data_IF_488450977331
#
_entry.id   IF_488450977331
#
_cell.length_a   1.000
_cell.length_b   1.000
_cell.length_c   1.000
_cell.angle_alpha   90.00
_cell.angle_beta   90.00
_cell.angle_gamma   90.00
#
_symmetry.space_group_name_H-M   'P 1'
#
loop_
_entity.id
_entity.type
_entity.pdbx_description
1 polymer ?
#
# COMPACT_ATOMS: atom_id res chain seq x y z
N UNK A 1 -8.12 -40.77 3.54
CA UNK A 1 -7.09 -39.64 2.18
C UNK A 1 -6.24 -39.38 1.94
N UNK A 2 -5.18 -39.67 1.35
CA UNK A 2 -3.67 -39.02 0.66
C UNK A 2 -4.17 -37.74 0.51
N UNK A 3 -2.69 -36.96 1.02
CA UNK A 3 -2.94 -35.52 0.29
C UNK A 3 -1.85 -36.47 -1.13
N UNK A 4 -2.46 -35.35 -2.15
CA UNK A 4 -2.18 -35.68 -3.38
C UNK A 4 -1.27 -34.49 -3.73
N UNK A 5 -1.55 -32.91 -3.40
CA UNK A 5 -0.73 -31.93 -3.99
C UNK A 5 -1.02 -30.68 -2.57
N UNK A 6 -0.04 -29.69 -2.67
CA UNK A 6 -0.23 -28.45 -1.99
C UNK A 6 0.09 -27.47 -3.50
N UNK A 7 -1.01 -26.75 -3.55
CA UNK A 7 -1.20 -25.62 -4.77
C UNK A 7 -1.22 -23.87 -3.79
N UNK A 8 0.19 -23.57 -3.67
CA UNK A 8 0.19 -22.43 -3.36
C UNK A 8 -0.56 -21.01 -4.53
N UNK A 9 -1.70 -20.44 -4.45
CA UNK A 9 -2.19 -19.64 -5.31
C UNK A 9 -1.80 -18.17 -5.36
N UNK A 10 -1.51 -17.66 -4.28
CA UNK A 10 -1.21 -16.34 -3.74
C UNK A 10 -0.31 -15.91 -2.78
N UNK A 11 0.13 -14.81 -2.93
CA UNK A 11 1.23 -14.23 -1.37
C UNK A 11 0.20 -13.65 -0.66
N UNK A 12 1.20 -13.69 0.74
CA UNK A 12 0.09 -13.69 1.79
C UNK A 12 0.15 -11.96 1.55
N UNK A 13 0.86 -11.43 1.41
CA UNK A 13 1.19 -9.83 1.22
C UNK A 13 1.46 -9.54 -0.12
N UNK A 14 1.06 -8.15 -0.51
CA UNK A 14 1.58 -7.33 -1.91
C UNK A 14 1.56 -6.03 -1.99
N UNK A 15 2.88 -5.60 -2.43
CA UNK A 15 2.96 -4.43 -2.88
C UNK A 15 2.34 -3.75 -3.71
N UNK A 16 1.81 -2.24 -3.79
CA UNK A 16 1.49 -1.47 -5.05
C UNK A 16 2.20 -0.53 -4.32
N UNK A 17 3.61 -0.08 -5.73
CA UNK A 17 4.69 0.55 -5.55
C UNK A 17 4.47 1.74 -6.14
N UNK A 18 4.76 2.88 -5.54
CA UNK A 18 4.94 4.15 -6.30
C UNK A 18 5.93 4.56 -6.60
N UNK A 19 7.29 3.66 -6.33
CA UNK A 19 8.87 4.15 -6.22
C UNK A 19 9.45 3.14 -7.25
N UNK A 20 10.51 2.57 -6.86
CA UNK A 20 11.36 2.03 -8.04
C UNK A 20 10.74 1.26 -8.74
N UNK A 21 9.78 0.41 -8.47
CA UNK A 21 9.33 -0.42 -9.49
C UNK A 21 8.20 -0.01 -10.80
N UNK A 22 8.01 1.01 -10.39
CA UNK A 22 7.46 1.96 -11.56
C UNK A 22 8.11 3.02 -12.37
N UNK A 23 8.02 3.76 -13.39
CA UNK A 23 8.39 4.80 -13.63
C UNK A 23 7.60 5.83 -14.04
N UNK A 24 7.05 6.62 -12.78
CA UNK A 24 6.46 8.05 -12.80
C UNK A 24 7.36 9.07 -13.46
N UNK A 25 7.82 9.21 -14.49
CA UNK A 25 8.04 10.35 -15.27
C UNK A 25 7.53 11.70 -15.06
N UNK A 26 6.15 11.43 -14.98
CA UNK A 26 5.42 12.89 -14.90
C UNK A 26 4.21 12.48 -13.98
N UNK A 27 3.69 14.20 -13.86
CA UNK A 27 2.40 14.26 -13.11
C UNK A 27 1.31 12.70 -13.64
N UNK A 28 1.38 12.66 -14.99
CA UNK A 28 0.26 11.82 -15.60
C UNK A 28 0.00 10.31 -15.30
N UNK A 29 1.60 9.82 -15.39
CA UNK A 29 1.83 8.34 -15.12
C UNK A 29 1.66 8.33 -13.12
N UNK A 30 2.04 9.23 -12.38
CA UNK A 30 1.73 9.76 -10.98
C UNK A 30 0.39 9.61 -10.88
N UNK A 31 -0.56 10.23 -11.47
CA UNK A 31 -2.08 10.20 -11.18
C UNK A 31 -2.61 8.44 -11.44
N UNK A 32 -2.22 8.00 -12.83
CA UNK A 32 -2.58 6.69 -13.03
C UNK A 32 -1.77 5.15 -11.92
N UNK A 33 -1.00 5.57 -11.38
CA UNK A 33 -0.49 5.16 -10.12
C UNK A 33 -1.75 5.34 -8.87
N UNK A 34 -1.70 6.29 -8.62
CA UNK A 34 -3.53 7.01 -7.70
C UNK A 34 -4.92 6.08 -8.34
N UNK A 35 -5.02 6.47 -9.23
CA UNK A 35 -6.43 5.56 -10.07
C UNK A 35 -6.03 4.61 -9.77
N UNK A 36 -5.14 3.56 -10.06
CA UNK A 36 -5.12 2.23 -9.92
C UNK A 36 -5.23 1.53 -8.35
N UNK A 37 -4.34 2.46 -7.22
CA UNK A 37 -4.80 2.01 -5.87
C UNK A 37 -6.22 2.81 -5.49
N UNK A 38 -6.72 3.82 -5.98
CA UNK A 38 -8.33 4.13 -5.72
C UNK A 38 -8.95 2.59 -5.83
N UNK A 39 -8.80 2.44 -7.70
CA UNK A 39 -10.08 1.17 -7.60
C UNK A 39 -9.54 -0.06 -6.75
N UNK A 40 -7.87 -0.40 -6.80
CA UNK A 40 -8.07 -1.43 -5.65
C UNK A 40 -8.80 -1.26 -4.18
N UNK A 41 -8.89 -0.26 -3.86
CA UNK A 41 -9.16 0.25 -2.43
C UNK A 41 -10.97 0.40 -2.71
N UNK A 42 -11.27 0.69 -3.60
CA UNK A 42 -13.01 0.55 -3.88
C UNK A 42 -13.24 -1.29 -4.10
N UNK A 43 -12.14 -1.62 -5.06
CA UNK A 43 -12.51 -3.14 -5.06
C UNK A 43 -13.03 -3.02 -6.13
N UNK A 44 -13.09 -1.96 -7.23
CA UNK A 44 -13.63 -1.93 -8.99
C UNK A 44 -12.40 -1.73 -10.02
N UNK A 45 -11.29 -1.95 -9.83
CA UNK A 45 -10.37 -1.84 -10.46
C UNK A 45 -10.71 -3.10 -11.39
N UNK A 46 -10.47 -2.92 -12.76
CA UNK A 46 -10.81 -3.96 -14.12
C UNK A 46 -9.08 -3.75 -15.26
N UNK A 47 -8.81 -4.53 -15.86
CA UNK A 47 -7.86 -4.59 -16.94
C UNK A 47 -8.14 -5.20 -17.93
N UNK A 48 -8.23 -4.81 -19.51
CA UNK A 48 -8.72 -5.47 -20.47
C UNK A 48 -7.72 -5.87 -20.88
N UNK A 49 -7.38 -7.45 -20.68
CA UNK A 49 -6.06 -7.91 -21.27
C UNK A 49 -6.24 -9.24 -22.25
N UNK A 50 -5.23 -9.40 -23.46
CA UNK A 50 -5.12 -10.43 -24.37
C UNK A 50 -3.81 -10.85 -24.25
N UNK A 51 -4.58 -11.91 -24.06
CA UNK A 51 -3.69 -12.98 -23.78
C UNK A 51 -3.53 -14.42 -24.76
N UNK A 52 -2.98 -15.40 -25.64
CA UNK A 52 -2.92 -16.24 -26.11
C UNK A 52 -4.07 -16.05 -27.23
N UNK A 53 -4.42 -14.77 -27.91
CA UNK A 53 -5.27 -14.12 -28.78
C UNK A 53 -6.89 -13.99 -28.47
N UNK A 54 -6.80 -14.35 -27.00
CA UNK A 54 -8.24 -14.24 -26.19
C UNK A 54 -8.42 -12.52 -25.63
N UNK A 55 -9.39 -12.15 -25.71
CA UNK A 55 -9.58 -10.90 -24.68
C UNK A 55 -10.39 -11.16 -23.81
N UNK A 56 -9.75 -10.82 -22.40
CA UNK A 56 -10.17 -11.03 -21.34
C UNK A 56 -10.62 -9.58 -20.20
N UNK A 57 -11.67 -9.42 -19.15
CA UNK A 57 -11.39 -8.25 -18.39
C UNK A 57 -10.77 -8.96 -16.93
N UNK A 58 -9.75 -8.54 -16.36
CA UNK A 58 -9.46 -9.02 -15.42
C UNK A 58 -9.60 -7.79 -14.05
N UNK A 59 -10.18 -8.35 -13.12
CA UNK A 59 -11.01 -8.10 -11.74
C UNK A 59 -10.09 -8.55 -10.53
N UNK A 60 -10.33 -7.99 -9.55
CA UNK A 60 -10.30 -8.57 -8.15
C UNK A 60 -11.25 -9.94 -8.14
N UNK A 61 -10.48 -10.66 -7.74
CA UNK A 61 -10.81 -11.91 -7.35
C UNK A 61 -12.07 -11.85 -5.84
N UNK A 62 -12.82 -12.66 -5.93
CA UNK A 62 -14.27 -13.06 -5.02
C UNK A 62 -13.78 -13.92 -3.88
N UNK A 63 -13.63 -13.54 -2.22
CA UNK A 63 -13.49 -14.50 -1.79
C UNK A 63 -13.63 -15.90 -2.19
N UNK A 64 -12.99 -17.31 -1.52
CA UNK A 64 -13.59 -18.79 -1.70
C UNK A 64 -14.33 -19.27 -0.75
N UNK A 65 -15.47 -19.94 -1.29
CA UNK A 65 -15.81 -20.91 -0.21
C UNK A 65 -15.74 -22.00 -0.14
N UNK A 66 -15.31 -22.94 0.63
CA UNK A 66 -14.92 -24.13 1.21
C UNK A 66 -16.05 -24.98 2.13
N UNK A 67 -15.68 -26.14 2.27
CA UNK A 67 -16.67 -27.20 3.08
C UNK A 67 -15.56 -27.94 3.95
N UNK A 68 -15.53 -27.16 5.10
CA UNK A 68 -14.30 -28.06 6.68
C UNK A 68 -14.71 -29.27 6.19
N UNK A 69 -13.42 -29.71 7.26
CA UNK A 69 -13.51 -31.33 7.57
C UNK A 69 -14.83 -31.77 8.53
N UNK A 70 -15.12 -30.97 8.57
CA UNK A 70 -16.41 -30.74 10.22
C UNK A 70 -17.74 -30.53 9.37
N UNK A 71 -17.64 -30.45 8.09
CA UNK A 71 -18.94 -30.23 6.82
C UNK A 71 -18.86 -28.77 7.38
N UNK A 72 -18.84 -27.75 7.53
CA UNK A 72 -19.09 -26.55 7.88
C UNK A 72 -18.45 -25.54 6.75
N UNK A 73 -19.14 -24.48 6.05
CA UNK A 73 -18.91 -23.75 5.08
C UNK A 73 -18.15 -22.51 5.88
N UNK A 74 -16.59 -22.24 5.12
CA UNK A 74 -15.73 -21.54 5.66
C UNK A 74 -15.18 -20.77 4.24
N UNK A 75 -15.03 -19.17 4.24
CA UNK A 75 -14.87 -18.55 3.20
C UNK A 75 -13.28 -17.93 3.75
N UNK A 76 -12.35 -18.07 2.79
CA UNK A 76 -11.10 -17.85 2.18
C UNK A 76 -11.06 -16.53 1.65
N UNK A 77 -9.66 -15.78 2.20
CA UNK A 77 -10.04 -14.58 0.95
C UNK A 77 -9.15 -15.09 0.17
N UNK A 78 -9.34 -14.57 -1.33
CA UNK A 78 -8.61 -14.87 -2.47
C UNK A 78 -7.74 -13.48 -2.54
N UNK A 79 -7.32 -12.28 -1.91
CA UNK A 79 -6.70 -11.73 -2.42
C UNK A 79 -5.86 -11.57 -0.96
N UNK A 80 -4.20 -11.18 -1.42
CA UNK A 80 -3.26 -10.61 -0.32
C UNK A 80 -4.07 -9.25 0.13
N UNK A 81 -3.00 -9.64 1.30
CA UNK A 81 -2.92 -7.69 1.70
C UNK A 81 -2.15 -7.34 1.40
N UNK A 82 -2.77 -5.91 0.54
CA UNK A 82 -2.19 -4.97 -0.01
C UNK A 82 -1.47 -4.09 0.77
N UNK A 83 -0.23 -3.80 0.74
CA UNK A 83 0.15 -2.30 1.37
C UNK A 83 0.67 -1.89 -0.15
N UNK A 84 0.69 -0.56 0.23
CA UNK A 84 1.30 0.83 -0.65
C UNK A 84 2.66 1.20 -0.22
N UNK A 85 3.81 1.15 -1.11
CA UNK A 85 5.00 1.86 -0.51
C UNK A 85 4.88 3.03 -1.46
N UNK A 86 5.23 4.05 -0.48
CA UNK A 86 5.43 5.74 -1.04
C UNK A 86 6.77 5.61 -1.32
N UNK A 87 6.88 6.84 -1.97
CA UNK A 87 8.35 7.46 -2.29
C UNK A 87 8.83 7.78 -0.87
N UNK A 88 10.50 8.06 -1.06
CA UNK A 88 11.61 8.44 0.39
C UNK A 88 11.07 9.35 0.97
N UNK A 89 12.08 10.36 1.38
CA UNK A 89 11.90 11.52 2.04
C UNK A 89 12.57 12.69 0.58
N UNK A 90 14.04 11.75 0.16
CA UNK A 90 14.73 12.87 -0.87
C UNK A 90 13.60 13.55 -1.85
N UNK A 91 13.11 12.66 -3.07
CA UNK A 91 12.22 12.83 -3.84
C UNK A 91 11.29 14.51 -4.00
N UNK A 92 11.42 14.98 -4.67
CA UNK A 92 10.29 16.28 -5.21
C UNK A 92 9.49 15.95 -6.22
N UNK A 93 8.36 16.66 -6.31
CA UNK A 93 7.09 16.60 -7.81
C UNK A 93 6.76 17.74 -7.96
N UNK A 94 6.74 17.74 -9.16
CA UNK A 94 6.25 19.25 -10.21
C UNK A 94 4.76 19.32 -9.84
N UNK A 95 3.89 18.28 -9.75
CA UNK A 95 2.35 17.59 -9.86
C UNK A 95 1.85 19.10 -8.70
N UNK A 96 2.51 19.34 -7.73
CA UNK A 96 2.01 20.36 -6.87
C UNK A 96 3.03 21.56 -6.71
N UNK A 97 2.97 22.80 -7.09
CA UNK A 97 4.42 23.54 -6.72
C UNK A 97 3.92 24.70 -5.32
N UNK A 98 4.73 24.86 -4.80
CA UNK A 98 4.51 25.62 -3.77
C UNK A 98 4.54 27.03 -3.29
N UNK A 99 3.93 28.21 -2.64
CA UNK A 99 3.89 29.38 -3.50
C UNK A 99 5.12 29.95 -3.76
N UNK A 100 6.18 29.55 -3.55
CA UNK A 100 7.57 30.42 -3.80
C UNK A 100 8.14 29.48 -5.47
N UNK A 101 7.19 28.45 -5.75
CA UNK A 101 7.53 28.14 -7.11
C UNK A 101 8.35 26.59 -7.05
N UNK A 102 8.59 26.25 -5.50
CA UNK A 102 9.31 25.08 -5.24
C UNK A 102 8.24 23.64 -5.41
N UNK A 103 8.97 22.51 -5.90
CA UNK A 103 7.75 21.41 -5.91
C UNK A 103 7.64 20.81 -4.09
N UNK A 104 6.40 20.28 -4.75
CA UNK A 104 6.16 19.72 -3.15
C UNK A 104 7.15 18.63 -3.12
N UNK A 105 7.61 18.24 -1.45
CA UNK A 105 7.75 16.51 -1.09
C UNK A 105 7.11 15.79 -1.67
N UNK A 106 7.41 15.18 -2.28
CA UNK A 106 6.40 13.72 -2.82
C UNK A 106 5.68 12.78 -2.30
N UNK A 107 6.76 12.40 -1.50
CA UNK A 107 6.55 11.16 -0.07
C UNK A 107 5.66 12.13 0.95
N UNK A 108 5.66 13.57 1.40
CA UNK A 108 4.25 13.92 1.78
C UNK A 108 2.99 13.88 1.02
N UNK A 109 2.94 13.91 -0.46
CA UNK A 109 2.28 14.12 -1.12
C UNK A 109 1.38 12.60 -1.24
N UNK A 110 2.21 11.40 -1.30
CA UNK A 110 2.19 10.39 -1.34
C UNK A 110 0.95 9.67 0.18
N UNK A 111 1.80 10.40 0.99
CA UNK A 111 1.36 9.80 2.39
C UNK A 111 -0.58 10.45 2.55
N UNK A 112 -0.75 12.13 1.89
CA UNK A 112 -1.88 12.04 1.83
C UNK A 112 -2.85 11.34 0.96
N UNK A 113 -2.60 11.73 -0.63
CA UNK A 113 -3.19 10.65 -1.25
C UNK A 113 -3.77 9.06 -1.06
N UNK A 114 -2.30 8.74 -1.22
CA UNK A 114 -2.58 6.93 -0.96
C UNK A 114 -3.61 6.65 0.33
N UNK A 115 -3.32 7.24 1.84
CA UNK A 115 -4.06 7.00 2.57
C UNK A 115 -5.57 7.46 2.59
N UNK A 116 -5.57 8.48 1.79
CA UNK A 116 -7.35 9.06 1.00
C UNK A 116 -7.77 8.44 0.71
N UNK A 117 -7.02 7.67 -0.95
CA UNK A 117 -7.49 6.53 -1.45
C UNK A 117 -7.72 5.19 -0.73
N UNK A 118 -6.76 4.44 0.13
CA UNK A 118 -7.10 3.65 1.20
C UNK A 118 -8.32 3.32 2.24
N UNK A 119 -8.76 4.76 2.29
CA UNK A 119 -9.86 5.01 3.61
C UNK A 119 -11.31 4.34 2.67
N UNK A 120 -11.18 4.22 1.24
CA UNK A 120 -12.63 3.76 0.58
C UNK A 120 -12.62 1.99 0.94
N UNK A 121 -11.92 1.49 1.53
CA UNK A 121 -11.56 -0.08 1.37
C UNK A 121 -12.93 -0.11 2.78
N UNK A 122 -12.52 0.40 3.54
CA UNK A 122 -13.08 0.54 5.48
C UNK A 122 -14.24 0.02 5.59
N UNK A 123 -15.41 0.49 4.48
CA UNK A 123 -16.35 -0.03 4.02
C UNK A 123 -16.89 -1.40 4.08
N UNK A 124 -16.08 -1.33 2.76
CA UNK A 124 -16.00 -3.47 2.06
C UNK A 124 -15.29 -3.98 2.75
N UNK A 125 -14.15 -3.86 3.32
CA UNK A 125 -13.12 -4.54 4.06
C UNK A 125 -12.83 -5.48 2.61
N UNK A 126 -12.60 -4.98 1.62
CA UNK A 126 -11.77 -5.82 0.32
C UNK A 126 -9.84 -6.20 0.64
N UNK A 127 -9.53 -4.97 1.43
CA UNK A 127 -8.22 -5.38 1.66
C UNK A 127 -7.86 -5.12 3.15
N UNK A 128 -8.40 -4.09 3.96
CA UNK A 128 -7.74 -4.21 5.46
C UNK A 128 -9.27 -4.40 6.09
N UNK A 129 -9.24 -5.46 6.73
CA UNK A 129 -10.37 -6.25 8.05
C UNK A 129 -10.40 -5.14 9.18
N UNK A 130 -9.35 -4.18 9.56
CA UNK A 130 -9.25 -4.09 10.86
C UNK A 130 -9.51 -2.36 10.42
N UNK A 131 -10.07 -1.76 9.46
CA UNK A 131 -9.84 -0.35 9.06
C UNK A 131 -8.45 0.04 8.63
N UNK A 132 -7.18 -0.49 8.82
CA UNK A 132 -5.74 0.50 8.85
C UNK A 132 -5.02 0.31 7.44
N UNK A 133 -4.09 1.59 7.26
CA UNK A 133 -3.50 1.56 6.62
C UNK A 133 -2.41 1.26 5.98
N UNK A 134 -1.72 0.41 5.24
CA UNK A 134 -0.59 -0.39 5.46
C UNK A 134 0.43 0.00 4.17
N UNK A 135 1.40 0.74 4.95
CA UNK A 135 2.26 1.83 4.14
C UNK A 135 3.44 1.55 4.29
N UNK A 136 4.41 1.26 3.21
CA UNK A 136 5.84 0.72 3.37
C UNK A 136 6.40 2.29 3.04
N UNK A 137 7.42 2.42 3.69
CA UNK A 137 8.30 3.98 3.55
C UNK A 137 9.74 3.08 3.51
N UNK A 138 10.20 3.24 2.25
CA UNK A 138 11.60 3.16 1.55
C UNK A 138 12.45 4.31 1.83
N UNK A 139 14.25 4.13 1.81
CA UNK A 139 15.08 4.88 1.75
C UNK A 139 15.22 5.74 3.12
N UNK A 140 14.71 4.72 4.63
CA UNK A 140 14.85 5.84 5.33
C UNK A 140 15.90 5.74 6.21
N UNK A 141 16.92 6.80 6.60
CA UNK A 141 18.43 6.69 6.83
C UNK A 141 18.30 6.72 8.75
N UNK A 142 18.50 6.23 9.19
CA UNK A 142 18.39 5.76 10.54
C UNK A 142 17.16 6.45 11.29
N UNK A 143 16.78 6.70 12.61
CA UNK A 143 15.60 6.93 13.84
C UNK A 143 15.33 7.90 13.61
N UNK A 144 16.16 8.73 12.80
CA UNK A 144 15.43 10.04 12.87
C UNK A 144 14.48 10.48 11.50
N UNK A 145 14.61 9.77 10.59
CA UNK A 145 14.48 9.73 9.45
C UNK A 145 12.50 9.08 9.56
N UNK A 146 12.69 7.86 10.33
CA UNK A 146 11.68 6.76 11.02
C UNK A 146 10.96 7.99 11.63
N UNK A 147 11.54 8.71 12.65
CA UNK A 147 10.90 9.59 13.54
C UNK A 147 9.59 10.70 12.82
N UNK A 148 10.43 10.99 11.99
CA UNK A 148 9.98 11.92 11.14
C UNK A 148 8.52 11.61 9.95
N UNK A 149 9.09 10.10 9.52
CA UNK A 149 7.69 9.78 8.86
C UNK A 149 6.55 9.87 10.00
N UNK A 150 6.83 8.86 11.24
CA UNK A 150 5.74 8.95 11.97
C UNK A 150 4.82 10.35 12.45
N UNK A 151 5.52 11.53 12.38
CA UNK A 151 5.17 12.68 12.33
C UNK A 151 4.21 13.21 11.12
N UNK A 152 4.98 13.10 10.06
CA UNK A 152 4.06 13.19 9.14
C UNK A 152 2.67 12.16 8.67
N UNK A 153 2.87 11.01 9.22
CA UNK A 153 1.41 9.73 9.28
C UNK A 153 0.39 10.30 10.61
N UNK A 154 1.26 10.88 11.77
CA UNK A 154 0.72 11.34 12.40
C UNK A 154 -0.48 12.95 11.85
N UNK A 155 0.08 13.31 11.12
CA UNK A 155 -0.61 14.65 10.93
C UNK A 155 -1.76 14.80 9.57
N UNK A 156 -1.22 13.13 8.74
CA UNK A 156 -2.50 12.73 8.02
C UNK A 156 -3.46 12.29 8.79
N UNK A 157 -3.54 11.50 9.66
CA UNK A 157 -4.54 11.02 10.64
C UNK A 157 -5.32 11.74 10.54
N UNK A 158 -4.78 13.09 11.44
CA UNK A 158 -5.17 13.96 12.10
C UNK A 158 -6.21 15.33 11.45
N UNK A 159 -5.24 15.40 9.73
CA UNK A 159 -6.43 16.24 8.33
C UNK A 159 -7.07 15.80 7.79
N UNK A 160 -7.00 13.80 7.90
CA UNK A 160 -8.20 13.09 7.23
C UNK A 160 -9.07 12.64 8.14
N UNK A 161 -9.58 13.35 9.13
CA UNK A 161 -9.63 12.90 10.28
C UNK A 161 -9.98 11.15 11.04
N UNK A 162 -8.99 10.90 10.75
CA UNK A 162 -8.64 9.59 11.36
C UNK A 162 -8.55 8.94 12.44
N UNK A 163 -9.15 7.69 13.12
CA UNK A 163 -8.43 7.31 14.38
C UNK A 163 -6.53 7.16 14.40
N UNK A 164 -6.01 7.81 16.01
CA UNK A 164 -4.58 7.33 16.08
C UNK A 164 -4.19 5.91 15.42
N UNK A 165 -2.98 5.85 15.06
CA UNK A 165 -2.36 4.51 14.38
C UNK A 165 -3.51 4.26 13.66
N UNK A 166 -4.28 4.06 12.73
CA UNK A 166 -4.66 3.73 11.87
C UNK A 166 -3.91 3.52 10.42
N UNK A 167 -3.17 4.85 10.24
CA UNK A 167 -1.62 3.80 9.27
C UNK A 167 -0.57 3.05 9.87
N UNK A 168 -0.33 1.97 9.43
CA UNK A 168 0.30 1.28 9.68
C UNK A 168 1.50 0.89 8.86
N UNK A 169 2.82 1.73 9.49
CA UNK A 169 4.02 1.70 9.00
C UNK A 169 5.31 0.50 8.69
N UNK A 170 5.65 0.02 7.67
CA UNK A 170 6.92 -0.94 7.05
C UNK A 170 7.99 -0.20 6.99
N UNK A 171 9.08 -0.13 8.06
CA UNK A 171 10.00 0.31 7.65
C UNK A 171 10.93 -0.90 6.58
N UNK A 172 11.46 -0.28 5.53
CA UNK A 172 12.50 -1.25 4.46
C UNK A 172 13.94 -1.30 5.31
N UNK A 173 14.32 -2.04 5.16
CA UNK A 173 15.78 -2.49 6.03
C UNK A 173 16.86 -2.64 4.78
N UNK A 174 17.21 -1.22 4.23
CA UNK A 174 17.69 -0.65 3.11
C UNK A 174 18.92 -0.49 3.32
N UNK A 175 18.62 0.67 3.53
CA UNK A 175 20.05 1.74 4.04
C UNK A 175 21.24 1.13 5.43
N UNK A 176 21.98 1.34 4.75
CA UNK A 176 22.93 0.65 6.09
C UNK A 176 22.71 1.84 7.95
N UNK A 177 22.53 3.17 7.51
CA UNK A 177 22.30 3.11 8.93
C UNK A 177 20.79 2.66 9.87
N UNK A 178 19.98 2.58 8.59
CA UNK A 178 18.63 1.82 9.53
C UNK A 178 18.88 0.40 9.74
N UNK A 179 19.54 -0.22 8.67
CA UNK A 179 20.25 -1.65 9.35
C UNK A 179 20.97 -1.98 10.49
N UNK A 180 21.86 -0.95 11.12
CA UNK A 180 23.14 -0.68 11.73
C UNK A 180 22.21 -0.45 13.33
N UNK A 181 20.98 0.06 13.14
CA UNK A 181 20.14 0.79 14.15
C UNK A 181 18.57 0.55 13.87
N UNK A 182 17.97 -0.53 13.34
CA UNK A 182 16.86 -1.36 13.12
C UNK A 182 15.66 -1.44 14.20
N UNK A 183 16.54 -1.85 15.56
CA UNK A 183 15.69 -1.90 16.84
C UNK A 183 15.27 -0.36 16.82
N UNK A 184 16.20 0.44 17.14
CA UNK A 184 15.73 1.90 17.42
C UNK A 184 15.05 2.29 16.40
N UNK A 185 15.30 2.28 15.16
CA UNK A 185 13.91 3.02 14.28
C UNK A 185 12.64 2.37 14.33
N UNK A 186 12.35 1.48 14.75
CA UNK A 186 11.81 0.41 15.06
C UNK A 186 11.28 0.96 16.30
N UNK A 187 11.31 1.48 17.51
CA UNK A 187 11.19 2.26 18.47
C UNK A 187 10.17 3.47 18.43
N UNK A 188 11.21 4.26 17.22
CA UNK A 188 10.18 5.63 17.05
C UNK A 188 9.15 5.34 16.19
N UNK A 189 8.47 4.43 15.37
CA UNK A 189 7.26 4.28 15.29
C UNK A 189 6.34 3.94 16.03
N UNK A 190 4.87 4.44 16.05
CA UNK A 190 3.99 4.59 17.10
C UNK A 190 2.95 3.18 16.71
#
# INVERSE_FOLDING_TARGET
AAIYDVVLESAITTIMDHEDSVAAVDEEDKVLGYKNWLGLMKGDLQAKIKKSGKKFIRKLNPDREYISSSGNKIKLHARALMLNRNVGHLMTSPSILLKDGSEIPEGIMDAFITTAAAIHDFKAKGNSRTNSVYIVKPKMHGPEECAFTNLIFEKVEKVLNLKKYTIKVGIMDEERRTSVNLKECIRTLK
#
